data_IF_554936676784
#
_entry.id   IF_554936676784
#
_cell.length_a   1.000
_cell.length_b   1.000
_cell.length_c   1.000
_cell.angle_alpha   90.00
_cell.angle_beta   90.00
_cell.angle_gamma   90.00
#
_symmetry.space_group_name_H-M   'P 1'
#
loop_
_entity.id
_entity.type
_entity.pdbx_description
1 polymer ?
#
# COMPACT_ATOMS: atom_id res chain seq x y z
N UNK A 1 -32.34 -2.31 -0.91
CA UNK A 1 -31.31 -2.24 0.50
C UNK A 1 -30.18 -2.72 -0.35
N UNK A 2 -28.87 -2.06 -0.45
CA UNK A 2 -27.40 -2.90 -1.19
C UNK A 2 -26.95 -3.65 -0.67
N UNK A 3 -26.85 -4.89 -0.98
CA UNK A 3 -26.34 -6.48 -0.50
C UNK A 3 -24.74 -6.47 -0.77
N UNK A 4 -23.88 -6.11 0.35
CA UNK A 4 -22.62 -6.05 0.20
C UNK A 4 -21.49 -7.53 0.06
N UNK A 5 -20.80 -7.99 -0.72
CA UNK A 5 -20.16 -9.16 -0.73
C UNK A 5 -18.42 -8.85 -0.37
N UNK A 6 -17.80 -8.17 -0.77
CA UNK A 6 -16.58 -7.80 -0.73
C UNK A 6 -16.24 -6.63 -1.01
N UNK A 7 -14.61 -6.35 -0.14
CA UNK A 7 -13.78 -4.87 -0.99
C UNK A 7 -13.18 -5.78 -2.26
N UNK A 8 -13.08 -5.94 -3.78
CA UNK A 8 -12.74 -5.70 -4.54
C UNK A 8 -11.42 -5.55 -5.15
N UNK A 9 -11.10 -3.89 -5.10
CA UNK A 9 -9.58 -3.69 -4.98
C UNK A 9 -9.55 -2.07 -4.40
N UNK A 10 -8.32 -1.78 -4.30
CA UNK A 10 -7.67 -0.56 -4.08
C UNK A 10 -7.30 0.41 -5.40
N UNK A 11 -7.93 1.33 -5.86
CA UNK A 11 -7.05 2.28 -6.66
C UNK A 11 -6.14 3.27 -5.84
N UNK A 12 -4.93 3.39 -6.76
CA UNK A 12 -4.35 4.54 -5.83
C UNK A 12 -3.43 5.42 -7.16
N UNK A 13 -3.64 6.79 -6.87
CA UNK A 13 -2.96 7.69 -8.15
C UNK A 13 -1.96 7.58 -7.71
N UNK A 14 -0.86 7.65 -8.49
CA UNK A 14 1.01 8.09 -8.93
C UNK A 14 0.71 8.74 -9.97
N UNK A 15 2.34 9.54 -9.60
CA UNK A 15 2.78 10.37 -10.61
C UNK A 15 3.91 9.22 -11.89
N UNK A 16 4.29 9.03 -11.06
CA UNK A 16 5.36 7.96 -12.20
C UNK A 16 5.28 6.67 -11.59
N UNK A 17 5.51 5.96 -12.60
CA UNK A 17 4.93 4.98 -13.02
C UNK A 17 5.79 3.49 -12.77
N UNK A 18 7.10 3.49 -13.23
CA UNK A 18 8.66 3.47 -12.83
C UNK A 18 8.35 3.01 -11.34
N UNK A 19 8.42 3.99 -11.26
CA UNK A 19 8.86 4.25 -9.57
C UNK A 19 7.83 3.76 -8.42
N UNK A 20 6.44 3.85 -9.22
CA UNK A 20 5.41 2.74 -8.05
C UNK A 20 5.44 1.66 -8.09
N UNK A 21 5.90 1.12 -9.60
CA UNK A 21 6.04 -0.53 -10.05
C UNK A 21 7.55 -0.75 -9.40
N UNK A 22 8.28 -0.27 -8.90
CA UNK A 22 9.70 -0.09 -7.98
C UNK A 22 9.28 -0.58 -6.75
N UNK A 23 8.15 0.37 -6.37
CA UNK A 23 8.15 0.35 -4.66
C UNK A 23 7.26 -0.96 -4.62
N UNK A 24 5.84 -0.91 -5.45
CA UNK A 24 5.18 -2.02 -5.00
C UNK A 24 5.26 -3.41 -5.51
N UNK A 25 6.02 -3.29 -6.65
CA UNK A 25 6.73 -4.96 -6.92
C UNK A 25 7.70 -5.22 -6.97
N UNK A 26 8.69 -4.62 -6.34
CA UNK A 26 9.98 -4.72 -6.02
C UNK A 26 10.49 -4.92 -4.90
N UNK A 27 9.93 -3.20 -4.20
CA UNK A 27 10.24 -3.09 -2.26
C UNK A 27 9.59 -4.16 -1.12
N UNK A 28 7.87 -4.15 -2.16
CA UNK A 28 6.75 -4.64 -1.42
C UNK A 28 6.82 -5.99 -1.70
N UNK A 29 6.76 -6.09 -2.68
CA UNK A 29 7.31 -8.00 -3.39
C UNK A 29 5.50 -8.10 -3.91
N UNK A 30 4.88 -7.53 -4.42
CA UNK A 30 3.19 -7.77 -4.59
C UNK A 30 3.18 -8.27 -5.86
N UNK A 31 3.00 -9.94 -6.18
CA UNK A 31 2.89 -10.45 -7.75
C UNK A 31 1.80 -8.81 -8.89
N UNK A 32 2.60 -8.49 -9.57
CA UNK A 32 1.91 -7.91 -11.25
C UNK A 32 1.24 -8.73 -11.50
N UNK A 33 0.20 -8.23 -11.75
CA UNK A 33 -1.26 -9.37 -12.85
C UNK A 33 -1.36 -8.34 -14.29
N UNK A 34 -2.33 -9.42 -15.01
CA UNK A 34 -2.76 -8.77 -16.58
C UNK A 34 -3.55 -7.62 -16.26
N UNK A 35 -3.38 -6.28 -16.72
CA UNK A 35 -4.33 -5.41 -17.18
C UNK A 35 -4.86 -4.77 -18.00
N UNK A 36 -6.01 -4.70 -18.31
CA UNK A 36 -6.59 -3.96 -19.86
C UNK A 36 -5.77 -3.04 -20.70
N UNK A 37 -5.56 -2.99 -21.68
CA UNK A 37 -4.61 -1.88 -22.64
C UNK A 37 -5.82 -0.92 -22.84
N UNK A 38 -6.06 -0.17 -21.02
CA UNK A 38 -6.42 1.31 -21.30
C UNK A 38 -5.46 2.20 -21.86
N UNK A 39 -5.96 3.36 -22.28
CA UNK A 39 -5.15 4.35 -23.13
C UNK A 39 -4.61 5.35 -21.82
N UNK A 40 -4.51 5.17 -20.54
CA UNK A 40 -3.65 5.61 -19.57
C UNK A 40 -2.52 4.70 -18.84
N UNK A 41 -1.87 5.04 -18.43
CA UNK A 41 -0.61 4.27 -17.63
C UNK A 41 -1.04 3.29 -16.19
N UNK A 42 -0.62 2.75 -15.75
CA UNK A 42 -1.09 1.89 -14.63
C UNK A 42 -0.46 0.34 -14.58
N UNK A 43 -0.49 0.05 -13.50
CA UNK A 43 -0.46 -1.59 -13.09
C UNK A 43 -1.56 -1.94 -12.14
N UNK A 44 -1.46 -3.22 -12.23
CA UNK A 44 -2.19 -4.01 -11.12
C UNK A 44 -1.29 -5.46 -10.48
N UNK A 45 -1.71 -5.37 -9.48
CA UNK A 45 -1.09 -6.24 -9.05
C UNK A 45 -2.16 -6.71 -7.85
N UNK A 46 -1.69 -8.03 -7.07
CA UNK A 46 -2.20 -9.20 -6.36
C UNK A 46 -2.05 -8.37 -4.98
N UNK A 47 -2.86 -8.35 -4.26
CA UNK A 47 -2.96 -9.00 -2.90
C UNK A 47 -4.06 -9.78 -2.43
N UNK A 48 -3.16 -10.58 -2.04
CA UNK A 48 -3.95 -12.03 -1.34
C UNK A 48 -5.24 -12.23 -2.86
N UNK A 49 -6.77 -12.47 -2.79
CA UNK A 49 -8.25 -12.29 -3.11
C UNK A 49 -8.29 -11.09 -3.79
N UNK A 50 -7.45 -10.10 -3.66
CA UNK A 50 -8.03 -8.55 -4.09
C UNK A 50 -6.88 -8.27 -4.99
N UNK A 51 -7.05 -7.14 -5.15
CA UNK A 51 -6.18 -6.13 -5.76
C UNK A 51 -5.73 -4.94 -5.52
N UNK A 52 -4.48 -4.43 -5.95
CA UNK A 52 -4.19 -2.87 -5.81
C UNK A 52 -4.01 -2.30 -7.42
N UNK A 53 -4.64 -1.27 -8.05
CA UNK A 53 -4.61 -0.83 -8.68
C UNK A 53 -3.66 0.89 -8.79
N UNK A 54 -2.92 0.35 -9.54
CA UNK A 54 -1.74 2.09 -9.47
C UNK A 54 -2.23 2.60 -10.99
N UNK A 55 -2.92 4.08 -10.71
CA UNK A 55 -3.37 4.53 -11.98
C UNK A 55 -2.38 6.38 -12.26
N UNK A 56 -2.05 6.36 -13.11
CA UNK A 56 -1.42 7.55 -13.59
C UNK A 56 -2.20 8.64 -14.08
N UNK A 57 -2.76 9.98 -13.70
CA UNK A 57 -3.85 10.54 -14.05
C UNK A 57 -3.56 11.95 -13.68
N UNK A 58 -2.84 12.78 -14.51
CA UNK A 58 -2.66 13.75 -14.23
C UNK A 58 -3.61 14.77 -13.77
N UNK A 59 -4.92 14.65 -13.50
CA UNK A 59 -6.15 15.52 -13.20
C UNK A 59 -6.43 15.16 -12.00
N UNK A 60 -5.37 14.14 -11.30
CA UNK A 60 -5.96 13.25 -9.97
C UNK A 60 -5.87 14.70 -8.76
N UNK A 61 -7.09 14.40 -7.77
CA UNK A 61 -7.16 14.86 -6.85
C UNK A 61 -6.90 14.45 -5.54
N UNK A 62 -6.05 13.18 -5.68
CA UNK A 62 -6.24 12.30 -4.31
C UNK A 62 -4.90 12.08 -3.09
N UNK A 63 -4.23 13.18 -4.45
CA UNK A 63 -3.07 12.94 -4.08
C UNK A 63 -2.58 13.64 -2.37
N UNK A 64 -1.90 13.82 -1.98
CA UNK A 64 -1.73 14.84 -0.21
C UNK A 64 -0.61 15.53 -0.21
N UNK A 65 0.02 15.70 -1.51
CA UNK A 65 1.05 16.73 -1.80
C UNK A 65 2.09 16.60 -0.64
N UNK A 66 2.40 15.17 0.27
CA UNK A 66 3.29 14.96 1.44
C UNK A 66 3.52 13.41 1.59
N UNK A 67 5.18 13.09 1.62
CA UNK A 67 5.29 11.54 2.24
C UNK A 67 5.69 11.41 3.67
N UNK A 68 5.38 12.81 4.61
CA UNK A 68 4.95 12.61 5.53
C UNK A 68 3.81 11.15 6.18
N UNK A 69 4.32 10.66 6.73
CA UNK A 69 3.34 9.09 7.78
C UNK A 69 2.43 10.12 8.07
N UNK A 70 1.33 9.83 8.39
CA UNK A 70 0.60 10.21 9.20
C UNK A 70 -0.89 8.97 9.59
N UNK A 71 -0.74 8.13 10.40
CA UNK A 71 -1.77 7.46 10.62
C UNK A 71 -3.31 7.52 10.51
N UNK A 72 -3.81 8.67 10.12
CA UNK A 72 -5.06 9.04 10.55
C UNK A 72 -5.88 9.64 8.82
N UNK A 73 -4.50 9.45 8.26
CA UNK A 73 -5.08 10.26 6.96
C UNK A 73 -5.73 8.64 5.75
N UNK A 74 -6.16 9.22 4.93
CA UNK A 74 -6.71 7.66 4.14
C UNK A 74 -5.71 6.99 4.15
N UNK A 75 -5.90 5.84 4.28
CA UNK A 75 -5.41 4.65 3.92
C UNK A 75 -5.47 3.21 3.84
N UNK A 76 -5.30 2.68 3.08
CA UNK A 76 -5.47 1.22 2.93
C UNK A 76 -4.72 -0.14 3.90
N UNK A 77 -4.85 -0.67 4.23
CA UNK A 77 -4.04 -1.85 5.17
C UNK A 77 -3.72 -3.22 4.96
N UNK A 78 -2.95 -3.88 4.78
CA UNK A 78 -2.60 -5.64 4.36
C UNK A 78 -2.23 -5.98 5.55
N UNK A 79 -2.84 -7.26 5.82
CA UNK A 79 -2.12 -8.21 6.78
C UNK A 79 -1.19 -8.92 6.36
N UNK A 80 -0.07 -8.60 6.87
CA UNK A 80 1.37 -9.31 6.71
C UNK A 80 1.62 -10.42 8.04
N UNK A 81 2.41 -11.48 7.63
CA UNK A 81 3.06 -12.33 8.88
C UNK A 81 4.57 -12.10 9.15
N UNK A 82 4.95 -11.74 10.23
CA UNK A 82 6.45 -11.77 11.27
C UNK A 82 6.26 -9.93 11.00
N UNK A 83 6.51 -9.61 12.17
CA UNK A 83 6.08 -7.87 12.31
C UNK A 83 8.03 -7.24 12.11
N UNK A 84 8.72 -8.35 12.54
CA UNK A 84 10.07 -7.67 12.83
C UNK A 84 10.91 -8.05 11.16
N UNK A 85 10.71 -9.21 11.09
CA UNK A 85 10.45 -9.26 9.64
C UNK A 85 10.42 -8.58 8.29
N UNK A 86 8.86 -7.97 8.58
CA UNK A 86 8.64 -6.95 7.41
C UNK A 86 8.89 -5.72 7.65
N UNK A 87 9.02 -4.88 9.12
CA UNK A 87 10.07 -4.16 9.51
C UNK A 87 11.93 -4.08 8.74
N UNK A 88 12.37 -5.03 9.53
CA UNK A 88 13.67 -5.23 9.21
C UNK A 88 14.03 -5.02 7.07
N UNK A 89 12.78 -6.00 6.96
CA UNK A 89 13.11 -5.75 5.00
C UNK A 89 12.58 -4.32 4.92
N UNK A 90 11.53 -3.97 5.28
CA UNK A 90 11.07 -2.25 5.15
C UNK A 90 12.37 -1.15 4.96
N UNK A 91 13.12 -1.64 6.01
CA UNK A 91 14.04 -0.75 6.38
C UNK A 91 15.46 -1.16 5.75
N UNK A 92 15.92 -2.29 4.98
CA UNK A 92 16.61 -2.58 4.44
C UNK A 92 16.95 -1.76 2.92
N UNK A 93 15.67 -1.75 2.64
CA UNK A 93 14.93 -0.99 1.69
C UNK A 93 14.99 0.47 1.60
N UNK A 94 15.78 0.88 2.86
CA UNK A 94 15.29 2.65 3.09
C UNK A 94 13.82 3.08 2.89
N UNK A 95 12.96 2.26 3.20
CA UNK A 95 11.92 2.81 3.65
C UNK A 95 11.26 3.44 5.11
N UNK A 96 11.24 4.39 5.34
CA UNK A 96 10.90 5.23 6.67
C UNK A 96 9.24 4.54 6.89
N UNK A 97 9.40 4.15 8.33
CA UNK A 97 8.25 3.32 8.85
C UNK A 97 8.39 4.21 9.91
N UNK A 98 6.42 4.35 10.33
CA UNK A 98 6.54 4.48 11.78
C UNK A 98 5.54 3.37 12.42
N UNK A 99 6.21 2.77 13.77
CA UNK A 99 5.91 1.30 14.28
C UNK A 99 5.01 2.01 15.81
N UNK A 100 3.87 1.13 15.29
CA UNK A 100 3.01 1.44 16.89
C UNK A 100 2.56 -0.26 16.89
N UNK A 101 3.55 -1.07 17.51
CA UNK A 101 3.84 -2.29 18.25
C UNK A 101 2.74 -2.74 19.46
N UNK A 102 2.67 -1.65 20.41
CA UNK A 102 1.28 -1.83 21.09
C UNK A 102 0.67 -0.54 20.74
N UNK A 103 -0.68 -0.82 20.78
CA UNK A 103 -1.96 0.20 20.59
C UNK A 103 -3.28 -0.09 20.74
N UNK A 104 -4.51 0.32 20.84
CA UNK A 104 -5.63 0.28 21.46
C UNK A 104 -6.35 -0.91 20.18
N UNK A 105 -5.34 -1.47 19.25
CA UNK A 105 -6.10 -2.89 18.28
C UNK A 105 -5.51 -3.81 18.68
N UNK A 106 -5.93 -4.94 18.53
CA UNK A 106 -5.41 -6.06 18.72
C UNK A 106 -4.59 -6.59 18.10
N UNK A 107 -3.57 -5.24 16.90
CA UNK A 107 -2.41 -5.81 15.89
C UNK A 107 -1.82 -5.11 16.07
N UNK A 108 -0.44 -5.63 16.04
CA UNK A 108 0.63 -4.86 16.00
C UNK A 108 0.80 -4.04 14.49
N UNK A 109 1.09 -2.72 14.15
CA UNK A 109 0.90 -1.78 13.24
C UNK A 109 2.15 -1.29 13.02
N UNK A 110 2.55 -1.06 11.41
CA UNK A 110 3.54 -0.69 10.69
C UNK A 110 3.02 0.16 9.62
N UNK A 111 3.18 1.89 9.86
CA UNK A 111 2.46 2.97 8.68
C UNK A 111 3.62 3.28 7.74
N UNK A 112 4.11 3.08 6.48
CA UNK A 112 4.65 3.84 5.13
C UNK A 112 4.21 4.77 4.66
N UNK A 113 4.91 5.02 3.45
CA UNK A 113 4.25 5.62 2.50
C UNK A 113 4.79 5.55 1.05
N UNK A 114 4.11 5.31 0.37
CA UNK A 114 4.56 5.22 -1.34
C UNK A 114 5.67 6.46 -1.59
N UNK A 115 6.25 6.23 -2.85
CA UNK A 115 6.46 7.34 -3.46
C UNK A 115 5.73 8.38 -3.56
N UNK A 116 4.92 8.30 -3.91
CA UNK A 116 4.04 9.85 -3.71
C UNK A 116 3.42 10.21 -2.65
N UNK A 117 3.83 9.13 -1.51
CA UNK A 117 2.99 10.08 0.13
C UNK A 117 1.52 9.10 0.15
N UNK A 118 0.92 8.22 -0.62
CA UNK A 118 -0.04 7.40 -0.32
C UNK A 118 0.12 6.59 0.82
N UNK A 119 -0.43 6.59 2.03
CA UNK A 119 -0.29 5.66 3.27
C UNK A 119 -0.86 4.51 3.19
N UNK A 120 0.17 3.67 3.55
CA UNK A 120 -0.15 2.28 3.96
C UNK A 120 0.14 1.77 5.24
N UNK A 121 -0.75 1.13 6.19
CA UNK A 121 -0.67 0.18 6.96
C UNK A 121 -0.09 -1.35 6.84
N UNK A 122 0.77 -1.52 7.34
CA UNK A 122 0.99 -3.17 7.25
C UNK A 122 0.69 -3.49 8.95
N UNK A 123 -0.10 -4.51 8.90
CA UNK A 123 -0.37 -4.98 10.39
C UNK A 123 -0.19 -7.04 10.59
N UNK A 124 0.33 -7.23 11.29
CA UNK A 124 0.66 -8.14 11.76
C UNK A 124 -0.55 -8.79 13.02
N UNK A 125 -0.75 -10.12 12.92
CA UNK A 125 -1.76 -10.57 13.90
C UNK A 125 -0.80 -10.65 15.25
N UNK A 126 0.32 -10.65 15.53
CA UNK A 126 1.37 -10.51 17.07
C UNK A 126 2.62 -9.82 16.80
N UNK A 127 3.66 -9.52 18.00
CA UNK A 127 4.41 -9.19 17.47
C UNK A 127 5.68 -10.16 17.06
N UNK A 128 5.23 -11.81 17.28
CA UNK A 128 6.15 -12.74 16.71
C UNK A 128 6.72 -12.65 15.28
#
# INVERSE_FOLDING_TARGET
>A
MIEFETLHHVSLSVTDLDRAKHFYGEVLGLPETARPAFDFPGAWYSLGDRQLHLIVHPGTRTLRGTRAIDARDAHFVVRVRGYRQTLDHLQSHGVACRERPRNLTSWPQIFVTDPDGNVIELNTQSLD
#
